data_IF_868880514670
#
_entry.id   IF_868880514670
#
_cell.length_a   1.000
_cell.length_b   1.000
_cell.length_c   1.000
_cell.angle_alpha   90.00
_cell.angle_beta   90.00
_cell.angle_gamma   90.00
#
_symmetry.space_group_name_H-M   'P 1'
#
loop_
_entity.id
_entity.type
_entity.pdbx_description
1 polymer ?
#
# COMPACT_ATOMS: atom_id res chain seq x y z
N UNK A 1 0.92 -17.20 -4.85
CA UNK A 1 0.53 -16.02 -3.87
C UNK A 1 1.12 -16.15 -2.78
N UNK A 2 1.93 -15.17 -2.02
CA UNK A 2 2.93 -15.36 -0.86
C UNK A 2 2.15 -14.34 0.01
N UNK A 3 2.43 -13.98 1.38
CA UNK A 3 1.78 -13.23 2.19
C UNK A 3 2.99 -13.16 3.35
N UNK A 4 2.88 -11.59 4.19
CA UNK A 4 2.98 -11.68 5.52
C UNK A 4 1.98 -11.41 6.49
N UNK A 5 2.41 -11.77 7.17
CA UNK A 5 0.94 -11.07 8.44
C UNK A 5 0.81 -11.52 9.93
N UNK A 6 1.96 -10.32 10.57
CA UNK A 6 2.57 -11.10 11.91
C UNK A 6 0.79 -11.29 12.73
N UNK A 7 -0.03 -11.06 12.76
CA UNK A 7 -1.47 -11.03 13.18
C UNK A 7 -2.15 -12.73 12.81
N UNK A 8 -1.66 -13.03 12.08
CA UNK A 8 -2.35 -14.51 10.69
C UNK A 8 -1.42 -15.54 11.35
N UNK A 9 -2.07 -16.41 11.94
CA UNK A 9 -1.43 -18.14 12.03
C UNK A 9 -1.56 -19.26 10.68
N UNK A 10 -2.70 -18.69 9.97
CA UNK A 10 -2.83 -19.73 9.12
C UNK A 10 -2.98 -19.21 8.08
N UNK A 11 -2.22 -19.72 6.73
CA UNK A 11 -2.62 -19.40 5.75
C UNK A 11 -3.98 -19.77 5.00
N UNK A 12 -4.79 -18.80 4.00
CA UNK A 12 -5.75 -19.55 2.98
C UNK A 12 -5.16 -20.83 2.27
N UNK A 13 -6.22 -21.90 1.96
CA UNK A 13 -6.11 -22.74 1.53
C UNK A 13 -5.15 -22.18 0.03
N UNK A 14 -3.59 -22.50 -0.17
CA UNK A 14 -2.74 -22.38 -1.84
C UNK A 14 -2.47 -21.08 -1.52
N UNK A 15 -2.24 -20.25 -0.51
CA UNK A 15 -1.38 -19.06 -0.23
C UNK A 15 0.04 -19.64 0.56
N UNK A 16 0.98 -19.52 0.25
CA UNK A 16 1.88 -19.28 0.81
C UNK A 16 2.28 -18.45 2.18
N UNK A 17 2.23 -18.66 3.25
CA UNK A 17 2.90 -17.62 4.26
C UNK A 17 4.36 -17.95 4.63
N UNK A 18 4.65 -16.53 4.97
CA UNK A 18 6.04 -16.36 5.45
C UNK A 18 6.17 -15.43 6.72
N UNK A 19 7.32 -15.99 7.46
CA UNK A 19 7.52 -15.28 9.25
C UNK A 19 8.13 -13.88 8.84
N UNK A 20 8.80 -13.74 7.95
CA UNK A 20 9.42 -12.57 7.87
C UNK A 20 9.45 -11.82 6.44
N UNK A 21 9.21 -10.69 6.49
CA UNK A 21 8.83 -9.27 5.76
C UNK A 21 10.14 -9.58 4.51
N UNK A 22 11.36 -9.61 5.11
CA UNK A 22 12.47 -9.57 4.13
C UNK A 22 12.71 -10.80 3.09
N UNK A 23 12.21 -12.21 4.28
CA UNK A 23 11.84 -13.04 2.87
C UNK A 23 10.69 -12.71 1.81
N UNK A 24 9.50 -12.54 2.08
CA UNK A 24 8.80 -12.37 1.41
C UNK A 24 9.41 -10.91 0.40
N UNK A 25 10.01 -9.96 0.59
CA UNK A 25 10.13 -8.60 -0.46
C UNK A 25 11.25 -9.29 -1.42
N UNK A 26 12.62 -10.22 -0.84
CA UNK A 26 13.47 -11.13 -1.86
C UNK A 26 12.96 -12.14 -2.74
N UNK A 27 11.65 -12.51 -2.25
CA UNK A 27 11.65 -14.00 -3.25
C UNK A 27 10.34 -13.50 -3.92
N UNK A 28 9.62 -12.16 -4.40
CA UNK A 28 8.61 -12.13 -5.10
C UNK A 28 9.03 -11.11 -6.46
N UNK A 29 8.07 -10.68 -7.28
CA UNK A 29 8.13 -9.75 -8.33
C UNK A 29 7.71 -8.91 -8.35
N UNK A 30 6.31 -9.35 -7.32
CA UNK A 30 5.32 -7.68 -7.10
C UNK A 30 4.91 -7.89 -5.62
N UNK A 31 5.16 -6.59 -5.07
CA UNK A 31 4.89 -6.55 -3.11
C UNK A 31 3.60 -5.88 -3.23
N UNK A 32 2.92 -5.88 -3.13
CA UNK A 32 1.66 -4.76 -2.75
C UNK A 32 1.08 -4.86 -1.14
N UNK A 33 0.94 -3.34 -0.84
CA UNK A 33 0.96 -3.36 0.57
C UNK A 33 -0.61 -3.17 0.94
N UNK A 34 -1.22 -3.70 2.03
CA UNK A 34 -2.05 -3.58 2.50
C UNK A 34 -2.49 -3.41 4.25
N UNK A 35 -1.64 -3.03 4.20
CA UNK A 35 -1.65 -2.24 5.77
C UNK A 35 -1.86 -1.29 6.89
N UNK A 36 -2.35 -1.03 7.64
CA UNK A 36 -3.54 0.09 8.56
C UNK A 36 -2.06 0.87 8.69
N UNK A 37 -2.03 2.25 8.79
CA UNK A 37 -1.38 3.34 9.26
C UNK A 37 -1.29 3.41 10.62
N UNK A 38 -0.97 2.65 11.54
CA UNK A 38 -0.46 2.82 12.88
C UNK A 38 0.83 3.36 13.31
N UNK A 39 1.19 3.45 14.45
CA UNK A 39 2.79 3.80 14.84
C UNK A 39 3.46 2.81 15.02
N UNK A 40 3.42 1.94 14.68
CA UNK A 40 4.40 0.36 15.21
C UNK A 40 4.55 0.31 13.37
N UNK A 41 3.80 0.49 12.02
CA UNK A 41 3.93 0.50 10.85
C UNK A 41 4.43 1.53 9.85
N UNK A 42 4.35 3.04 10.66
CA UNK A 42 5.02 4.10 10.04
C UNK A 42 6.40 3.17 9.45
N UNK A 43 6.75 3.69 8.32
CA UNK A 43 7.91 4.06 7.61
C UNK A 43 7.75 2.26 7.43
N UNK A 44 7.30 1.08 7.69
CA UNK A 44 7.09 0.18 7.30
C UNK A 44 8.83 -0.49 6.16
N UNK A 45 8.11 0.57 5.39
CA UNK A 45 8.59 0.04 3.93
C UNK A 45 9.98 1.11 3.82
N UNK A 46 11.22 0.48 4.69
CA UNK A 46 11.71 1.49 4.75
C UNK A 46 13.12 0.70 2.96
N UNK A 47 14.57 1.84 3.29
CA UNK A 47 15.15 1.50 2.42
C UNK A 47 15.82 0.08 2.55
N UNK A 48 16.17 -0.44 3.95
CA UNK A 48 16.24 -1.89 4.10
C UNK A 48 15.62 -2.50 3.44
N UNK A 49 14.16 -2.28 3.69
CA UNK A 49 13.17 -2.95 2.78
C UNK A 49 13.37 -3.21 1.23
N UNK A 50 13.17 -1.88 0.99
CA UNK A 50 13.65 -1.71 -0.53
C UNK A 50 14.69 -2.28 -1.53
N UNK A 51 16.00 -1.83 -0.94
CA UNK A 51 17.53 -2.69 -0.81
C UNK A 51 17.01 -4.48 -0.90
N UNK A 52 16.35 -5.05 -0.09
CA UNK A 52 16.06 -6.40 -0.17
C UNK A 52 15.01 -7.18 -1.53
N UNK A 53 14.28 -6.00 -2.05
CA UNK A 53 13.51 -6.72 -3.12
C UNK A 53 14.29 -7.07 -4.16
N UNK A 54 13.88 -7.88 -5.31
CA UNK A 54 14.43 -8.58 -6.23
C UNK A 54 14.44 -7.66 -7.21
N UNK A 55 15.81 -7.30 -7.60
CA UNK A 55 16.19 -6.27 -9.38
C UNK A 55 15.14 -6.17 -9.86
N UNK A 56 14.38 -4.93 -10.25
CA UNK A 56 13.36 -5.01 -11.10
C UNK A 56 12.08 -5.61 -10.81
N UNK A 57 11.72 -5.87 -9.33
CA UNK A 57 10.62 -5.80 -8.65
C UNK A 57 9.73 -4.58 -8.83
N UNK A 58 8.19 -4.93 -8.80
CA UNK A 58 6.88 -3.82 -8.74
C UNK A 58 6.72 -3.52 -7.36
N UNK A 59 6.55 -2.56 -6.84
CA UNK A 59 6.04 -1.99 -5.61
C UNK A 59 4.30 -1.33 -5.72
N UNK A 60 3.92 -1.72 -5.44
CA UNK A 60 1.80 -1.01 -5.07
C UNK A 60 1.72 -0.90 -3.67
N UNK A 61 1.73 0.47 -3.45
CA UNK A 61 0.94 0.85 -2.15
C UNK A 61 -0.42 2.09 -2.58
N UNK A 62 -1.59 0.89 -1.99
CA UNK A 62 -2.98 1.41 -2.14
C UNK A 62 -3.19 1.88 -1.00
N UNK A 63 -2.48 1.49 0.20
CA UNK A 63 -2.75 1.41 1.71
C UNK A 63 -2.34 2.69 2.36
N UNK A 64 -1.25 2.82 2.13
CA UNK A 64 -1.20 4.53 2.85
C UNK A 64 0.17 5.34 2.89
N UNK A 65 0.21 6.05 2.57
CA UNK A 65 1.63 6.92 2.32
C UNK A 65 2.59 6.91 3.07
N UNK A 66 2.16 6.83 4.70
CA UNK A 66 3.27 7.36 5.78
C UNK A 66 3.77 6.06 6.14
N UNK A 67 3.63 4.77 5.59
CA UNK A 67 4.24 3.24 5.60
C UNK A 67 5.39 3.31 4.94
N UNK A 68 5.88 4.56 4.00
CA UNK A 68 6.78 4.02 2.60
C UNK A 68 7.81 5.58 2.49
N UNK A 69 9.21 4.81 3.07
CA UNK A 69 9.96 5.80 3.00
C UNK A 69 10.15 6.21 1.12
N UNK A 70 9.93 7.01 0.89
CA UNK A 70 9.45 7.76 -0.46
C UNK A 70 10.76 7.66 -0.72
N UNK A 71 11.65 8.59 -0.17
CA UNK A 71 13.37 8.67 -1.23
C UNK A 71 13.77 7.49 -1.51
N UNK A 72 13.59 6.40 -0.27
CA UNK A 72 14.31 5.18 -0.53
C UNK A 72 13.56 4.29 -1.86
N UNK A 73 12.40 4.42 -2.05
CA UNK A 73 11.62 4.55 -2.88
C UNK A 73 12.17 4.62 -4.80
N UNK A 74 12.33 6.34 -4.60
CA UNK A 74 12.73 7.13 -5.43
C UNK A 74 14.03 6.41 -5.70
N UNK A 75 15.20 6.10 -4.79
CA UNK A 75 16.80 5.84 -5.62
C UNK A 75 16.12 4.32 -6.02
N UNK A 76 15.71 3.50 -5.87
CA UNK A 76 15.49 2.25 -6.14
C UNK A 76 14.92 2.59 -7.03
N UNK A 77 13.68 3.30 -7.86
CA UNK A 77 13.10 3.14 -8.95
C UNK A 77 14.98 4.04 -10.14
N UNK A 78 15.27 5.18 -9.12
CA UNK A 78 15.73 5.51 -10.46
C UNK A 78 17.07 5.26 -10.76
N UNK A 79 17.63 4.10 -9.52
CA UNK A 79 18.79 2.79 -9.93
C UNK A 79 18.13 2.02 -10.93
N UNK A 80 17.39 1.97 -11.42
CA UNK A 80 16.49 0.11 -11.47
C UNK A 80 16.28 -0.46 -10.79
N UNK A 81 16.67 -0.46 -9.74
CA UNK A 81 16.62 -1.59 -8.56
C UNK A 81 15.25 -1.98 -8.26
N UNK A 82 14.30 -1.08 -8.33
CA UNK A 82 13.04 -0.94 -8.42
C UNK A 82 12.63 -0.97 -9.92
N UNK A 83 12.25 -1.83 -10.23
CA UNK A 83 11.52 -1.83 -12.14
C UNK A 83 10.34 -1.04 -12.02
N UNK A 84 9.44 -1.05 -11.25
CA UNK A 84 8.33 -0.01 -11.32
C UNK A 84 7.76 0.44 -9.51
N UNK A 85 6.73 1.41 -10.10
CA UNK A 85 5.76 1.69 -8.81
C UNK A 85 4.68 2.10 -9.47
N UNK A 86 3.46 1.48 -8.17
CA UNK A 86 1.80 2.21 -8.73
C UNK A 86 1.80 2.39 -7.20
N UNK A 87 1.51 4.14 -7.08
CA UNK A 87 0.89 4.96 -6.09
C UNK A 87 -0.23 5.04 -5.95
N UNK A 88 -1.34 4.91 -5.14
CA UNK A 88 -2.51 5.68 -4.81
C UNK A 88 -2.42 6.53 -3.94
N UNK A 89 -2.09 6.35 -3.00
CA UNK A 89 -1.36 7.30 -1.47
C UNK A 89 -0.49 7.69 -1.85
N UNK A 90 -0.13 9.29 -0.90
CA UNK A 90 0.77 9.55 -0.46
C UNK A 90 0.77 10.11 0.79
N UNK A 91 2.03 10.51 1.44
CA UNK A 91 2.01 10.78 2.91
C UNK A 91 1.94 12.26 3.29
N UNK A 92 0.93 12.40 4.22
CA UNK A 92 0.42 13.79 4.30
C UNK A 92 -0.82 14.55 3.40
N UNK A 93 -0.99 13.43 2.73
CA UNK A 93 -2.28 13.61 1.18
C UNK A 93 -3.16 14.17 1.71
N UNK A 94 -3.84 14.56 2.85
CA UNK A 94 -4.98 15.04 3.81
C UNK A 94 -4.60 16.25 4.60
N UNK A 95 -2.99 16.99 4.48
CA UNK A 95 -2.99 18.07 4.86
C UNK A 95 -3.81 18.83 4.00
N UNK A 96 -3.86 20.32 4.69
CA UNK A 96 -4.44 21.48 3.65
C UNK A 96 -3.32 22.02 3.09
N UNK A 97 -3.27 21.88 2.06
CA UNK A 97 -1.94 23.03 0.94
C UNK A 97 -1.27 21.66 0.14
N UNK A 98 -1.99 20.27 0.48
CA UNK A 98 -0.88 19.55 -0.24
C UNK A 98 -1.63 19.48 -1.50
N UNK A 99 -1.88 19.90 -2.05
CA UNK A 99 -2.32 19.73 -3.40
C UNK A 99 -1.28 20.98 -4.04
N UNK A 100 -0.74 22.52 -3.52
CA UNK A 100 -0.20 22.99 -3.56
C UNK A 100 1.37 22.18 -4.02
N UNK A 101 1.63 21.72 -2.70
CA UNK A 101 2.64 20.96 -2.40
C UNK A 101 3.32 20.33 -3.15
N UNK A 102 2.36 19.40 -3.59
CA UNK A 102 2.60 17.92 -4.68
C UNK A 102 3.17 18.15 -6.25
N UNK A 103 2.78 19.68 -6.65
CA UNK A 103 4.19 19.23 -7.93
C UNK A 103 5.59 19.51 -7.34
N UNK A 104 6.24 19.90 -6.40
CA UNK A 104 7.17 20.11 -5.48
C UNK A 104 8.06 18.41 -5.33
N UNK A 105 6.95 17.59 -4.90
CA UNK A 105 7.27 16.52 -4.58
C UNK A 105 8.09 15.41 -5.40
N UNK A 106 9.24 14.86 -4.84
CA UNK A 106 10.00 14.47 -5.87
C UNK A 106 9.63 13.11 -6.84
N UNK A 107 8.46 12.18 -5.67
CA UNK A 107 8.32 11.66 -6.79
C UNK A 107 7.22 11.51 -8.04
N UNK A 108 6.69 13.18 -7.40
CA UNK A 108 5.54 13.10 -8.59
C UNK A 108 6.18 14.06 -10.02
N UNK A 109 6.98 14.40 -9.50
CA UNK A 109 8.19 14.86 -10.55
C UNK A 109 8.55 13.84 -11.50
N UNK A 110 9.38 12.60 -10.85
CA UNK A 110 9.89 11.85 -11.09
C UNK A 110 8.77 10.72 -12.43
N UNK A 111 7.34 11.04 -11.38
CA UNK A 111 6.10 10.11 -12.82
C UNK A 111 5.70 11.20 -13.62
N UNK A 112 6.31 12.41 -13.74
CA UNK A 112 5.82 13.52 -14.79
C UNK A 112 6.75 12.97 -16.35
N UNK A 113 8.13 11.74 -16.08
CA UNK A 113 9.35 11.98 -16.67
C UNK A 113 9.30 10.67 -17.14
N UNK A 114 8.56 9.77 -16.41
CA UNK A 114 9.37 8.42 -16.38
C UNK A 114 8.06 7.33 -16.54
N UNK A 115 7.85 6.36 -17.23
CA UNK A 115 7.00 5.31 -17.44
C UNK A 115 6.96 4.31 -16.17
N UNK A 116 7.75 4.21 -15.67
CA UNK A 116 7.96 2.99 -14.51
C UNK A 116 6.94 3.36 -13.10
N UNK A 117 6.84 4.49 -13.23
CA UNK A 117 5.92 4.94 -11.58
C UNK A 117 4.37 5.75 -12.16
N UNK A 118 3.33 4.63 -11.94
CA UNK A 118 1.96 4.98 -11.80
C UNK A 118 1.41 5.76 -10.49
N UNK A 119 1.19 7.29 -10.75
CA UNK A 119 0.39 7.61 -9.91
C UNK A 119 -0.67 7.90 -9.98
N UNK A 120 -2.15 7.35 -8.69
CA UNK A 120 -3.41 7.81 -8.50
C UNK A 120 -3.90 8.67 -7.18
N UNK A 121 -4.98 9.01 -7.74
CA UNK A 121 -5.20 10.30 -6.63
C UNK A 121 -6.42 9.83 -5.49
N UNK A 122 -5.90 8.85 -4.85
CA UNK A 122 -6.43 7.75 -3.89
C UNK A 122 -8.03 7.33 -4.08
N UNK A 123 -8.17 6.72 -5.48
CA UNK A 123 -9.45 6.53 -5.71
C UNK A 123 -9.57 4.92 -5.87
N UNK A 124 -8.88 4.22 -5.19
CA UNK A 124 -8.51 2.59 -5.39
C UNK A 124 -9.83 2.07 -4.56
N UNK A 125 -10.08 2.49 -3.68
CA UNK A 125 -11.23 2.81 -2.77
C UNK A 125 -12.67 3.25 -3.44
N UNK A 126 -12.41 4.04 -4.36
CA UNK A 126 -13.71 5.23 -4.38
C UNK A 126 -14.16 4.73 -5.92
N UNK A 127 -14.26 3.56 -5.92
CA UNK A 127 -15.58 3.25 -7.51
C UNK A 127 -16.84 3.10 -6.36
N UNK A 128 -18.38 3.35 -7.62
CA UNK A 128 -19.44 3.31 -7.21
C UNK A 128 -19.83 1.87 -6.92
N UNK A 129 -18.99 1.24 -7.27
CA UNK A 129 -19.62 -0.46 -6.48
C UNK A 129 -18.95 -0.85 -5.71
N UNK A 130 -17.54 -0.27 -5.22
CA UNK A 130 -17.10 -0.12 -3.71
C UNK A 130 -18.00 0.57 -2.95
N UNK A 131 -18.45 2.04 -2.91
CA UNK A 131 -19.25 2.37 -2.12
C UNK A 131 -20.43 1.75 -2.00
N UNK A 132 -21.34 1.30 -3.10
CA UNK A 132 -22.64 0.69 -2.34
C UNK A 132 -22.43 -0.55 -1.93
N UNK A 133 -21.15 -1.12 -2.20
CA UNK A 133 -21.18 -2.70 -1.21
C UNK A 133 -20.43 -2.54 0.07
N UNK A 134 -19.73 -1.16 -0.11
CA UNK A 134 -19.77 -0.64 1.72
C UNK A 134 -20.34 -0.75 2.48
N UNK A 135 -21.64 0.28 1.89
CA UNK A 135 -22.80 0.99 2.55
C UNK A 135 -23.57 0.07 2.94
N UNK A 136 -23.73 -0.95 1.79
CA UNK A 136 -25.07 -2.21 2.16
C UNK A 136 -24.34 -3.11 3.27
N UNK A 137 -22.91 -3.37 3.25
CA UNK A 137 -22.76 -4.00 4.47
C UNK A 137 -22.49 -3.34 5.95
N UNK A 138 -22.41 -2.17 5.69
CA UNK A 138 -22.03 -1.49 6.83
C UNK A 138 -23.36 -1.63 7.41
N UNK A 139 -24.61 -1.18 6.97
CA UNK A 139 -25.85 -1.07 7.07
C UNK A 139 -26.62 -2.88 7.48
N UNK A 140 -26.14 -3.77 6.71
CA UNK A 140 -26.61 -5.09 7.40
C UNK A 140 -26.22 -5.62 8.44
N UNK A 141 -24.61 -5.47 8.86
CA UNK A 141 -24.08 -4.79 10.21
C UNK A 141 -24.58 -4.38 11.38
N UNK A 142 -24.81 -3.08 11.09
CA UNK A 142 -25.51 -2.42 12.18
C UNK A 142 -27.11 -2.92 12.37
N UNK A 143 -27.74 -3.27 11.29
CA UNK A 143 -28.91 -4.02 11.59
C UNK A 143 -28.64 -5.20 12.53
N UNK A 144 -28.01 -6.28 12.34
CA UNK A 144 -27.91 -7.42 13.22
C UNK A 144 -26.89 -7.24 14.26
N UNK A 145 -26.40 -6.27 14.85
CA UNK A 145 -26.07 -5.87 15.88
C UNK A 145 -27.21 -5.45 17.04
N UNK A 146 -28.37 -4.39 16.45
CA UNK A 146 -29.78 -4.50 16.67
C UNK A 146 -30.10 -5.41 16.91
N UNK A 147 -30.12 -5.93 16.24
CA UNK A 147 -31.22 -7.52 16.65
C UNK A 147 -30.61 -8.53 17.56
N UNK A 148 -29.39 -8.38 17.72
CA UNK A 148 -28.96 -9.05 19.06
C UNK A 148 -28.86 -8.08 20.46
N UNK A 149 -29.30 -7.10 20.59
CA UNK A 149 -29.20 -6.83 21.67
C UNK A 149 -30.92 -6.44 22.08
N UNK A 150 -31.57 -7.13 21.07
CA UNK A 150 -33.13 -7.09 21.83
C UNK A 150 -33.31 -8.34 21.82
N UNK A 151 -32.53 -9.58 21.69
CA UNK A 151 -32.41 -10.61 21.93
C UNK A 151 -32.09 -10.97 23.39
#
# INVERSE_FOLDING_TARGET
VTYYDPFKDEAPKGIRRVDDLLELVSGVDVVSLHVPHEPETEGLMSRQIFEAFKPGAVFINTARGELVDFQALLDGLESGHIGGAALDVFEDEFRPGFEETLPEHPLWRYAQTHDNLLVTPHIGGSTLDAWRETERRTIDRVLDAIADEDA
#
